data_IF_199698554578
#
_entry.id   IF_199698554578
#
_cell.length_a   1.000
_cell.length_b   1.000
_cell.length_c   1.000
_cell.angle_alpha   90.00
_cell.angle_beta   90.00
_cell.angle_gamma   90.00
#
_symmetry.space_group_name_H-M   'P 1'
#
loop_
_entity.id
_entity.type
_entity.pdbx_description
1 polymer ?
#
# COMPACT_ATOMS: atom_id res chain seq x y z
N UNK A 1 20.46 -13.66 20.99
CA UNK A 1 21.16 -13.00 19.69
C UNK A 1 20.13 -11.55 19.28
N UNK A 2 20.61 -10.87 18.51
CA UNK A 2 19.85 -9.99 18.65
C UNK A 2 19.40 -10.25 17.28
N UNK A 3 17.83 -9.96 16.88
CA UNK A 3 17.44 -10.11 15.64
C UNK A 3 17.59 -8.87 14.57
N UNK A 4 17.99 -9.34 13.13
CA UNK A 4 18.39 -8.43 12.09
C UNK A 4 17.36 -7.55 12.32
N UNK A 5 18.02 -6.18 12.20
CA UNK A 5 17.22 -5.20 12.22
C UNK A 5 16.49 -4.82 10.51
N UNK A 6 15.11 -4.69 10.50
CA UNK A 6 14.98 -4.35 8.57
C UNK A 6 15.01 -2.84 8.49
N UNK A 7 15.35 -1.96 9.15
CA UNK A 7 15.68 -0.44 9.22
C UNK A 7 16.82 -0.70 9.50
N UNK A 8 18.40 0.14 8.60
CA UNK A 8 19.43 0.41 9.11
C UNK A 8 18.95 1.65 9.39
N UNK A 9 20.04 2.21 10.45
CA UNK A 9 20.26 3.58 10.77
C UNK A 9 20.05 4.64 9.74
N UNK A 10 20.54 4.28 8.70
CA UNK A 10 20.65 5.27 7.07
C UNK A 10 19.43 5.22 6.49
N UNK A 11 18.99 3.37 6.17
CA UNK A 11 17.72 3.43 5.83
C UNK A 11 15.89 4.82 7.04
N UNK A 12 16.07 4.38 7.87
CA UNK A 12 15.22 4.80 8.72
C UNK A 12 15.49 6.33 8.92
N UNK A 13 16.88 6.93 8.84
CA UNK A 13 16.90 8.27 8.42
C UNK A 13 16.20 9.20 7.42
N UNK A 14 16.25 8.35 5.76
CA UNK A 14 15.99 8.08 4.66
C UNK A 14 14.40 8.58 4.76
N UNK A 15 13.76 7.43 5.53
CA UNK A 15 12.38 7.10 5.43
C UNK A 15 11.36 8.47 6.50
N UNK A 16 12.49 8.95 7.46
CA UNK A 16 11.72 10.05 7.91
C UNK A 16 11.72 11.31 7.70
N UNK A 17 13.09 11.89 6.48
CA UNK A 17 13.40 12.79 5.47
C UNK A 17 12.44 12.74 4.32
N UNK A 18 12.10 11.26 3.83
CA UNK A 18 10.95 11.40 2.55
C UNK A 18 9.65 11.77 3.42
N UNK A 19 9.37 11.42 4.54
CA UNK A 19 7.97 11.88 5.12
C UNK A 19 8.08 13.46 5.41
N UNK A 20 8.52 13.81 6.00
CA UNK A 20 9.13 15.23 6.18
C UNK A 20 8.85 16.25 4.77
N UNK A 21 9.35 15.99 3.22
CA UNK A 21 9.42 16.24 1.99
C UNK A 21 7.36 16.10 1.72
N UNK A 22 7.56 14.63 1.65
CA UNK A 22 6.02 14.26 1.32
C UNK A 22 4.69 15.38 2.05
N UNK A 23 4.79 15.66 3.55
CA UNK A 23 4.59 16.67 3.98
C UNK A 23 4.30 18.23 3.71
N UNK A 24 5.37 18.43 3.12
CA UNK A 24 5.70 19.73 2.89
C UNK A 24 5.33 20.00 1.33
N UNK A 25 5.13 18.77 0.23
CA UNK A 25 4.99 19.32 -0.95
C UNK A 25 3.68 19.14 -1.13
N UNK A 26 3.10 20.17 -2.54
CA UNK A 26 1.79 20.16 -2.52
C UNK A 26 1.44 19.88 -4.05
N UNK A 27 2.41 19.76 -4.49
CA UNK A 27 2.66 18.97 -6.07
C UNK A 27 2.24 17.29 -6.16
N UNK A 28 1.58 16.92 -6.76
CA UNK A 28 1.33 15.66 -7.22
C UNK A 28 2.79 14.47 -7.45
N UNK A 29 3.76 14.90 -6.03
CA UNK A 29 5.40 14.06 -5.93
C UNK A 29 5.25 13.46 -4.78
N UNK A 30 5.58 11.98 -4.74
CA UNK A 30 5.92 11.31 -3.85
C UNK A 30 7.14 11.36 -3.93
N UNK A 31 7.64 11.61 -2.48
CA UNK A 31 9.15 10.67 -2.42
C UNK A 31 9.29 9.46 -1.86
N UNK A 32 9.80 8.85 -2.15
CA UNK A 32 9.57 7.41 -2.01
C UNK A 32 11.04 7.18 -1.36
N UNK A 33 11.38 6.83 -0.50
CA UNK A 33 12.65 6.68 0.09
C UNK A 33 13.26 4.94 -0.30
N UNK A 34 14.17 4.76 -0.90
CA UNK A 34 15.27 3.50 -1.22
C UNK A 34 16.06 3.36 0.33
N UNK A 35 16.79 2.20 -0.08
CA UNK A 35 17.91 1.94 0.68
C UNK A 35 19.28 2.48 0.21
N UNK A 36 19.27 2.55 -0.64
CA UNK A 36 20.09 3.84 -1.36
C UNK A 36 19.47 5.58 -1.46
N UNK A 37 18.68 5.60 -1.77
CA UNK A 37 18.15 7.03 -1.84
C UNK A 37 16.84 7.47 -1.62
N UNK A 38 16.70 8.68 -1.70
CA UNK A 38 15.10 9.06 -2.19
C UNK A 38 14.78 9.22 -3.50
N UNK A 39 13.89 8.44 -3.69
CA UNK A 39 13.72 8.76 -5.38
C UNK A 39 12.09 9.78 -5.28
N UNK A 40 12.47 10.70 -6.03
CA UNK A 40 11.25 11.39 -6.08
C UNK A 40 9.90 10.80 -7.09
N UNK A 41 8.74 10.15 -7.13
CA UNK A 41 8.42 10.21 -8.22
C UNK A 41 6.44 10.72 -8.23
N UNK A 42 6.49 11.07 -9.42
CA UNK A 42 5.54 11.97 -9.96
C UNK A 42 4.55 11.26 -10.08
N UNK A 43 3.03 11.36 -9.02
CA UNK A 43 1.85 10.67 -9.90
C UNK A 43 0.66 11.69 -10.20
N UNK A 44 1.30 10.59 -12.19
CA UNK A 44 0.13 11.04 -13.27
C UNK A 44 -0.81 10.07 -13.32
N UNK A 45 -2.08 10.46 -13.24
CA UNK A 45 -3.18 9.00 -13.29
C UNK A 45 -3.19 9.36 -14.68
N UNK A 46 -3.56 10.65 -15.57
CA UNK A 46 -3.43 10.01 -17.07
C UNK A 46 -2.65 8.85 -17.85
N UNK A 47 -1.68 8.22 -17.13
CA UNK A 47 -0.59 7.66 -17.83
C UNK A 47 -0.83 6.01 -17.20
N UNK A 48 -0.46 5.38 -17.81
CA UNK A 48 -0.56 3.90 -18.00
C UNK A 48 0.69 3.40 -16.51
N UNK A 49 1.83 4.00 -16.40
CA UNK A 49 2.82 4.20 -15.45
C UNK A 49 2.64 5.84 -14.52
N UNK A 50 1.32 5.57 -13.54
CA UNK A 50 1.11 6.55 -13.10
C UNK A 50 2.62 6.80 -12.04
N UNK A 51 2.83 6.25 -11.58
CA UNK A 51 4.06 6.36 -10.75
C UNK A 51 5.58 5.89 -11.07
N UNK A 52 5.99 6.98 -11.44
CA UNK A 52 7.44 6.94 -12.76
C UNK A 52 8.55 7.88 -11.51
N UNK A 53 9.65 6.98 -11.86
CA UNK A 53 10.48 8.51 -11.55
C UNK A 53 10.64 9.62 -12.35
N UNK A 54 10.65 11.23 -11.51
CA UNK A 54 10.67 12.64 -11.46
C UNK A 54 12.14 12.55 -13.35
N UNK A 55 13.08 11.84 -12.54
CA UNK A 55 14.41 11.76 -13.46
C UNK A 55 14.64 10.96 -14.65
N UNK A 56 13.19 10.36 -15.08
CA UNK A 56 13.05 9.24 -16.46
C UNK A 56 13.30 8.11 -16.51
N UNK A 57 13.15 7.42 -14.78
CA UNK A 57 13.32 6.28 -14.81
C UNK A 57 11.84 5.42 -15.33
N UNK A 58 11.50 4.66 -16.61
CA UNK A 58 10.59 3.76 -16.72
C UNK A 58 10.45 2.87 -16.06
N UNK A 59 9.06 2.42 -14.66
CA UNK A 59 8.92 1.66 -13.89
C UNK A 59 9.30 0.30 -14.43
N UNK A 60 9.74 -0.91 -13.67
CA UNK A 60 9.72 -2.37 -14.40
C UNK A 60 8.85 -2.93 -13.58
N UNK A 61 7.33 -2.64 -14.42
CA UNK A 61 6.25 -4.11 -13.01
C UNK A 61 5.64 -4.19 -14.13
N UNK A 62 4.65 -5.58 -13.55
CA UNK A 62 3.94 -6.43 -14.27
C UNK A 62 2.74 -6.40 -14.67
N UNK A 63 2.02 -4.78 -14.13
CA UNK A 63 0.71 -4.59 -14.44
C UNK A 63 0.55 -3.45 -14.69
N UNK A 64 0.02 -2.40 -15.36
CA UNK A 64 0.09 -1.03 -15.29
C UNK A 64 -1.35 -0.49 -14.44
N UNK A 65 -2.66 -1.57 -14.43
CA UNK A 65 -3.87 -1.10 -13.69
C UNK A 65 -3.82 -1.35 -12.40
N UNK A 66 -2.51 -2.11 -11.68
CA UNK A 66 -2.61 -2.16 -10.21
C UNK A 66 -1.36 -1.26 -9.76
N UNK A 67 -0.15 -0.91 -10.28
CA UNK A 67 0.54 0.63 -10.26
C UNK A 67 -0.62 1.97 -10.12
N UNK A 68 -1.68 1.79 -11.39
CA UNK A 68 -2.51 2.78 -11.61
C UNK A 68 -3.60 2.67 -10.32
N UNK A 69 -4.10 1.53 -9.17
CA UNK A 69 -4.72 1.84 -8.21
C UNK A 69 -3.53 2.52 -7.18
N UNK A 70 -2.43 1.87 -6.78
CA UNK A 70 -1.70 2.44 -5.73
C UNK A 70 -1.32 3.75 -6.03
N UNK A 71 -1.25 4.61 -7.34
CA UNK A 71 -1.17 5.53 -7.38
C UNK A 71 -2.03 7.04 -7.18
N UNK A 72 -3.59 5.96 -7.45
CA UNK A 72 -4.75 7.04 -7.05
C UNK A 72 -4.92 6.92 -5.64
N UNK A 73 -4.53 5.83 -4.80
CA UNK A 73 -4.74 5.78 -3.54
C UNK A 73 -3.76 6.74 -2.93
N UNK A 74 -2.90 6.69 -2.99
CA UNK A 74 -1.27 7.93 -2.50
C UNK A 74 -1.90 9.19 -3.11
N UNK A 75 -2.15 9.31 -4.30
CA UNK A 75 -2.98 11.02 -4.27
C UNK A 75 -3.97 10.70 -3.88
N UNK A 76 -4.82 10.35 -3.32
CA UNK A 76 -6.09 10.35 -2.34
C UNK A 76 -5.68 11.03 -0.95
N UNK A 77 -4.46 10.05 -0.44
CA UNK A 77 -4.26 9.78 0.84
C UNK A 77 -3.11 11.25 0.82
N UNK A 78 -2.40 12.06 -0.35
CA UNK A 78 -1.83 12.96 -0.12
C UNK A 78 -2.88 14.26 -0.33
N UNK A 79 -3.60 14.45 -0.92
CA UNK A 79 -4.56 15.49 -1.03
C UNK A 79 -5.29 15.50 0.59
N UNK A 80 -5.57 14.74 1.17
CA UNK A 80 -6.12 14.39 2.67
C UNK A 80 -5.27 14.10 3.84
N UNK A 81 -4.10 15.49 3.66
CA UNK A 81 -3.08 15.63 4.70
C UNK A 81 -2.69 14.02 4.97
N UNK A 82 -2.48 13.01 3.93
CA UNK A 82 -1.82 11.53 4.13
C UNK A 82 -2.87 10.93 4.89
N UNK A 83 -4.26 11.49 4.90
CA UNK A 83 -5.07 10.39 5.66
C UNK A 83 -5.99 9.62 4.43
N UNK A 84 -5.51 8.73 3.95
CA UNK A 84 -6.81 7.63 3.50
C UNK A 84 -7.94 7.19 3.72
N UNK A 85 -8.92 7.47 3.02
CA UNK A 85 -10.28 7.38 3.48
C UNK A 85 -10.87 5.91 2.35
N UNK A 86 -10.81 4.44 3.29
CA UNK A 86 -11.09 3.62 2.12
C UNK A 86 -12.21 2.64 2.95
N UNK A 87 -13.43 2.52 2.43
CA UNK A 87 -14.08 1.44 2.76
C UNK A 87 -14.80 2.45 4.44
N UNK A 88 -15.18 3.67 3.88
CA UNK A 88 -15.77 3.82 5.11
C UNK A 88 -14.94 4.20 6.86
N UNK A 89 -13.63 3.59 6.29
CA UNK A 89 -12.21 4.08 7.42
C UNK A 89 -10.75 5.17 7.08
N UNK A 90 -10.55 5.31 8.05
CA UNK A 90 -9.62 6.77 8.21
C UNK A 90 -8.12 5.73 8.40
N UNK A 91 -7.34 5.96 7.49
CA UNK A 91 -6.11 5.33 7.88
C UNK A 91 -5.29 6.83 7.62
N UNK A 92 -3.92 6.15 8.27
CA UNK A 92 -2.84 7.15 8.02
C UNK A 92 -1.32 6.32 6.89
N UNK A 93 -1.41 7.17 5.89
CA UNK A 93 -0.78 7.07 4.78
C UNK A 93 0.77 6.74 5.79
N UNK A 94 1.15 5.75 5.31
CA UNK A 94 3.03 5.55 5.72
C UNK A 94 4.01 5.26 4.88
N UNK A 95 3.66 4.31 3.86
CA UNK A 95 4.48 3.87 2.80
C UNK A 95 4.03 2.99 1.34
N UNK A 96 4.32 2.74 0.51
CA UNK A 96 4.31 2.25 -0.33
C UNK A 96 5.45 1.53 -1.21
N UNK A 97 5.89 0.21 -1.43
CA UNK A 97 6.26 -0.79 -1.83
C UNK A 97 7.56 -0.79 -1.25
N UNK A 98 7.16 -1.23 0.09
CA UNK A 98 7.76 -1.66 1.19
C UNK A 98 8.81 -2.73 0.93
N UNK A 99 10.34 -2.57 0.37
CA UNK A 99 10.97 -4.02 0.69
C UNK A 99 11.37 -4.31 1.81
N UNK A 100 11.82 -5.90 2.10
CA UNK A 100 11.86 -6.52 3.55
C UNK A 100 12.86 -6.72 2.82
N UNK A 101 14.55 -6.88 3.28
CA UNK A 101 15.92 -7.45 2.97
C UNK A 101 15.44 -8.70 3.34
N UNK A 102 15.60 -9.49 2.32
CA UNK A 102 15.03 -10.94 1.94
C UNK A 102 16.65 -11.52 2.93
N UNK A 103 15.74 -12.79 3.82
CA UNK A 103 17.17 -13.33 4.24
C UNK A 103 17.64 -14.51 3.71
N UNK A 104 16.85 -15.33 2.59
CA UNK A 104 16.87 -16.16 2.13
C UNK A 104 16.42 -16.41 1.17
N UNK A 105 15.55 -16.11 0.48
CA UNK A 105 14.40 -16.65 -0.84
C UNK A 105 13.47 -15.59 -1.89
N UNK A 106 13.50 -16.06 -2.93
CA UNK A 106 13.39 -15.93 -4.13
C UNK A 106 12.73 -14.26 -3.87
N UNK A 107 13.35 -13.17 -4.12
CA UNK A 107 12.84 -12.09 -4.04
C UNK A 107 11.69 -11.70 -3.98
N UNK A 108 10.86 -11.79 -2.79
CA UNK A 108 9.76 -11.59 -2.65
C UNK A 108 9.43 -10.34 -3.14
N UNK A 109 7.97 -9.73 -4.02
CA UNK A 109 7.80 -8.63 -3.88
C UNK A 109 7.32 -7.47 -3.35
N UNK A 110 7.65 -6.29 -3.60
CA UNK A 110 7.44 -4.98 -2.86
C UNK A 110 6.23 -5.12 -2.04
N UNK A 111 5.87 -5.20 -0.80
CA UNK A 111 4.58 -4.42 -0.13
C UNK A 111 3.98 -3.68 -0.68
N UNK A 112 2.82 -3.92 -1.29
CA UNK A 112 1.93 -2.80 -1.73
C UNK A 112 1.85 -1.80 -1.10
N UNK A 113 1.28 -1.57 0.13
CA UNK A 113 0.61 0.00 1.16
C UNK A 113 0.92 -0.52 2.57
N UNK A 114 1.80 0.14 3.27
CA UNK A 114 1.69 0.04 4.93
C UNK A 114 1.02 1.52 5.30
N UNK A 115 -0.12 0.98 6.05
CA UNK A 115 -1.16 2.21 6.54
C UNK A 115 -1.01 1.99 8.16
N UNK A 116 -1.78 2.87 8.93
CA UNK A 116 -1.74 2.90 10.29
C UNK A 116 -3.48 3.57 10.70
N UNK A 117 -3.54 2.52 11.32
CA UNK A 117 -5.55 3.00 11.49
C UNK A 117 -5.50 3.14 13.13
N UNK A 118 -5.32 5.07 13.37
CA UNK A 118 -5.49 5.37 14.97
C UNK A 118 -6.55 4.95 15.69
N UNK A 119 -7.23 4.77 15.38
CA UNK A 119 -8.54 4.09 16.56
C UNK A 119 -8.13 3.04 16.80
N UNK A 120 -7.64 1.98 16.30
CA UNK A 120 -7.07 0.85 16.68
C UNK A 120 -5.95 0.48 16.75
N UNK A 121 -4.79 1.44 17.08
CA UNK A 121 -3.70 1.53 16.83
C UNK A 121 -2.76 0.42 16.24
N UNK A 122 -3.75 -0.03 15.23
CA UNK A 122 -3.02 -1.06 14.27
C UNK A 122 -2.22 -0.70 13.32
N UNK A 123 -0.82 -1.65 12.84
CA UNK A 123 -0.21 -1.17 11.26
C UNK A 123 -1.45 -1.77 10.48
N UNK A 124 -1.63 -1.61 9.00
CA UNK A 124 -2.74 -1.71 8.26
C UNK A 124 -1.54 -2.40 6.80
N UNK A 125 -2.17 -3.59 6.17
CA UNK A 125 -0.93 -4.13 4.99
C UNK A 125 -2.66 -3.86 4.43
N UNK A 126 -2.45 -3.26 3.21
CA UNK A 126 -2.85 -3.61 1.79
C UNK A 126 -2.38 -4.24 0.72
N UNK A 127 -2.71 -5.47 0.39
CA UNK A 127 -2.37 -5.99 -0.86
C UNK A 127 -3.10 -5.62 -1.78
N UNK A 128 -2.90 -5.10 -3.60
CA UNK A 128 -3.43 -4.54 -4.26
C UNK A 128 -3.56 -5.73 -5.49
N UNK A 129 -5.13 -6.00 -6.09
CA UNK A 129 -5.18 -6.93 -7.44
C UNK A 129 -5.96 -6.22 -7.97
N UNK A 130 -5.45 -6.60 -9.08
CA UNK A 130 -6.37 -6.05 -10.63
C UNK A 130 -6.84 -7.51 -10.85
N UNK A 131 -6.59 -8.87 -10.26
CA UNK A 131 -7.19 -9.77 -10.97
C UNK A 131 -7.80 -10.80 -9.79
N UNK A 132 -8.69 -11.26 -10.15
CA UNK A 132 -8.99 -12.59 -8.71
C UNK A 132 -8.29 -13.63 -8.61
N UNK A 133 -7.11 -13.75 -8.19
CA UNK A 133 -6.32 -14.30 -7.82
C UNK A 133 -5.69 -14.62 -6.17
N UNK A 134 -6.98 -14.98 -5.69
CA UNK A 134 -7.41 -14.93 -4.26
C UNK A 134 -6.14 -15.68 -3.46
N UNK A 135 -5.84 -17.14 -3.71
CA UNK A 135 -4.83 -18.19 -3.15
C UNK A 135 -3.35 -17.66 -3.27
N UNK A 136 -2.75 -16.94 -4.29
CA UNK A 136 -2.11 -16.24 -4.37
C UNK A 136 -1.71 -15.21 -3.48
N UNK A 137 -2.35 -14.61 -3.29
CA UNK A 137 -2.29 -13.24 -2.49
C UNK A 137 -2.85 -13.35 -0.98
N UNK A 138 -3.37 -14.10 -0.60
CA UNK A 138 -3.68 -15.07 0.56
C UNK A 138 -2.05 -15.42 1.59
N UNK A 139 -1.92 -16.58 0.29
CA UNK A 139 -1.52 -17.77 1.34
C UNK A 139 0.15 -16.89 0.97
N UNK A 140 0.52 -16.52 -0.28
CA UNK A 140 1.83 -16.03 -0.50
C UNK A 140 2.77 -15.19 -0.32
N UNK A 141 1.57 -13.92 -0.06
CA UNK A 141 2.00 -12.48 0.07
C UNK A 141 1.33 -11.70 1.25
N UNK A 142 0.06 -12.21 1.22
CA UNK A 142 0.20 -11.15 3.09
C UNK A 142 -0.04 -12.00 4.16
N UNK A 143 0.07 -13.40 3.89
CA UNK A 143 0.69 -14.26 5.24
C UNK A 143 1.98 -13.70 5.55
N UNK A 144 3.04 -13.60 4.67
CA UNK A 144 4.87 -13.59 4.62
C UNK A 144 4.73 -12.06 5.15
N UNK A 145 3.73 -11.28 4.48
CA UNK A 145 3.91 -9.63 5.12
C UNK A 145 3.39 -9.38 5.94
N UNK A 146 1.94 -9.92 7.01
CA UNK A 146 1.72 -10.34 8.26
C UNK A 146 2.65 -10.46 8.93
N UNK A 147 3.57 -11.61 8.98
CA UNK A 147 4.66 -12.18 9.60
C UNK A 147 5.36 -10.73 9.71
N UNK A 148 6.46 -10.69 8.45
CA UNK A 148 7.44 -9.87 8.71
C UNK A 148 7.05 -8.58 9.17
N UNK A 149 6.02 -7.62 9.23
CA UNK A 149 5.72 -6.20 9.76
C UNK A 149 5.04 -6.59 11.01
N UNK A 150 4.47 -7.57 11.62
CA UNK A 150 4.59 -8.42 12.99
C UNK A 150 5.60 -8.56 13.66
N UNK A 151 6.89 -8.73 13.06
CA UNK A 151 8.18 -9.12 13.62
C UNK A 151 8.73 -7.86 13.87
N UNK A 152 8.65 -6.34 13.56
CA UNK A 152 8.91 -5.47 13.09
C UNK A 152 8.49 -4.23 13.51
N UNK A 153 7.49 -4.76 14.05
CA UNK A 153 6.35 -3.40 14.29
C UNK A 153 7.09 -2.53 15.89
N UNK A 154 7.43 -2.83 16.60
CA UNK A 154 8.30 -1.82 17.48
C UNK A 154 9.80 -0.98 16.18
N UNK A 155 10.14 -1.49 15.62
CA UNK A 155 10.77 -0.65 14.67
C UNK A 155 10.09 0.45 13.46
N UNK A 156 9.34 -0.10 12.97
CA UNK A 156 8.31 0.63 12.31
C UNK A 156 7.54 1.37 13.54
N UNK A 157 7.10 1.66 14.48
CA UNK A 157 6.71 2.77 15.36
C UNK A 157 8.11 3.27 15.57
N UNK A 158 9.00 3.31 15.87
CA UNK A 158 9.96 4.03 15.74
C UNK A 158 10.55 4.89 14.74
N UNK A 159 10.44 4.65 13.22
CA UNK A 159 10.71 4.97 12.23
C UNK A 159 9.89 6.19 11.95
N UNK A 160 8.61 5.51 11.98
CA UNK A 160 7.07 6.54 11.66
C UNK A 160 6.61 7.46 12.81
N UNK A 161 7.19 7.66 13.97
CA UNK A 161 7.26 7.91 15.27
C UNK A 161 5.07 8.05 15.77
N UNK A 162 4.95 6.67 15.56
CA UNK A 162 3.77 6.43 16.07
C UNK A 162 3.80 6.04 17.26
N UNK A 163 2.52 5.69 18.00
CA UNK A 163 2.52 5.98 19.89
C UNK A 163 2.51 5.19 20.50
N UNK A 164 1.69 3.87 19.58
CA UNK A 164 1.53 2.41 20.00
C UNK A 164 0.99 1.85 18.65
N UNK A 165 1.68 0.25 19.19
CA UNK A 165 1.08 -0.70 18.07
C UNK A 165 0.29 -1.87 18.63
N UNK A 166 -0.85 -1.96 18.85
CA UNK A 166 -1.86 -3.29 19.13
C UNK A 166 -1.30 -4.99 18.71
N UNK A 167 -1.60 -4.18 17.00
CA UNK A 167 -1.25 -5.73 16.53
C UNK A 167 -1.17 -5.04 14.40
N UNK A 168 -1.51 -5.74 13.57
CA UNK A 168 -1.32 -6.10 12.62
C UNK A 168 -2.97 -6.71 11.58
N UNK A 169 -3.12 -5.81 11.15
CA UNK A 169 -4.61 -5.86 10.60
C UNK A 169 -3.99 -6.07 8.65
N UNK A 170 -4.71 -6.72 7.73
CA UNK A 170 -4.00 -7.21 6.75
C UNK A 170 -5.07 -7.23 5.72
N UNK A 171 -5.26 -6.44 4.33
CA UNK A 171 -6.99 -6.58 4.18
C UNK A 171 -6.02 -7.18 2.05
N UNK A 172 -6.96 -7.87 1.51
CA UNK A 172 -6.68 -7.80 0.21
C UNK A 172 -8.14 -6.64 -0.74
N UNK A 173 -7.06 -5.78 -1.06
CA UNK A 173 -7.86 -5.01 -1.94
C UNK A 173 -8.10 -5.40 -3.77
N UNK A 174 -9.81 -5.92 -3.85
CA UNK A 174 -9.55 -6.70 -5.12
C UNK A 174 -11.06 -6.07 -6.12
N UNK A 175 -10.76 -6.49 -7.40
CA UNK A 175 -12.19 -6.30 -8.01
C UNK A 175 -13.26 -6.63 -8.13
N UNK A 176 -14.48 -5.97 -7.80
CA UNK A 176 -15.87 -6.61 -6.94
C UNK A 176 -15.90 -7.58 -8.82
N UNK A 177 -16.85 -8.38 -7.73
CA UNK A 177 -17.21 -9.51 -9.36
C UNK A 177 -18.67 -9.41 -9.20
N UNK A 178 -19.54 -8.48 -10.10
CA UNK A 178 -21.39 -8.46 -10.82
C UNK A 178 -21.60 -9.73 -11.06
N UNK A 179 -21.07 -10.92 -11.37
CA UNK A 179 -21.33 -12.15 -12.03
C UNK A 179 -21.21 -13.27 -10.80
N UNK A 180 -20.42 -13.04 -9.93
CA UNK A 180 -19.67 -14.41 -8.85
C UNK A 180 -20.95 -14.24 -7.59
N UNK A 181 -22.04 -15.18 -8.15
CA UNK A 181 -22.72 -16.07 -6.96
C UNK A 181 -21.96 -16.62 -6.12
N UNK A 182 -21.81 -16.04 -5.03
CA UNK A 182 -21.55 -16.64 -3.63
C UNK A 182 -20.55 -18.09 -3.67
N UNK A 183 -19.64 -17.41 -4.52
CA UNK A 183 -18.30 -17.89 -4.26
C UNK A 183 -17.41 -17.45 -2.97
N UNK A 184 -18.40 -18.57 -1.34
CA UNK A 184 -17.58 -18.41 -0.47
C UNK A 184 -15.95 -18.81 -0.09
N UNK A 185 -15.47 -17.61 -0.44
CA UNK A 185 -13.91 -18.18 -0.76
C UNK A 185 -13.47 -17.63 1.16
N UNK A 186 -12.72 -18.60 1.23
CA UNK A 186 -12.17 -18.71 2.97
C UNK A 186 -11.58 -17.79 2.82
N UNK A 187 -11.65 -16.45 3.42
CA UNK A 187 -10.27 -15.45 3.45
C UNK A 187 -9.76 -15.69 5.09
N UNK A 188 -9.70 -16.66 5.70
CA UNK A 188 -9.33 -16.85 6.78
C UNK A 188 -9.06 -15.64 7.74
N UNK A 189 -8.29 -14.94 8.19
CA UNK A 189 -7.94 -14.07 9.45
C UNK A 189 -7.88 -12.80 8.52
N UNK A 190 -8.25 -12.96 7.28
CA UNK A 190 -7.49 -11.55 6.49
C UNK A 190 -8.43 -10.89 6.04
N UNK A 191 -8.55 -9.64 6.01
CA UNK A 191 -10.07 -8.62 5.27
C UNK A 191 -10.00 -8.58 4.00
N UNK A 192 -11.26 -8.13 3.51
CA UNK A 192 -11.55 -7.96 1.99
C UNK A 192 -12.02 -6.36 1.94
N UNK A 193 -11.44 -5.67 0.73
CA UNK A 193 -12.10 -4.75 -0.07
C UNK A 193 -12.18 -4.74 -1.17
N UNK A 194 -13.59 -4.78 -1.93
CA UNK A 194 -13.66 -4.52 -3.14
C UNK A 194 -14.23 -3.35 -3.12
N UNK A 195 -13.23 -3.02 -4.86
CA UNK A 195 -14.05 -2.10 -5.66
C UNK A 195 -14.40 -2.02 -6.63
N UNK A 196 -14.80 -1.30 -7.75
CA UNK A 196 -15.68 -1.50 -8.73
C UNK A 196 -14.29 -1.08 -9.64
N UNK A 197 -14.46 -2.09 -10.38
CA UNK A 197 -13.18 -1.97 -11.19
C UNK A 197 -13.25 -0.93 -12.73
N UNK A 198 -12.60 -0.32 -12.80
CA UNK A 198 -12.26 0.54 -13.91
C UNK A 198 -11.55 0.06 -14.92
N UNK A 199 -11.60 -0.51 -16.09
CA UNK A 199 -10.49 -0.44 -17.40
C UNK A 199 -10.09 0.45 -17.69
N UNK A 200 -8.70 0.17 -18.13
CA UNK A 200 -7.79 0.91 -18.83
C UNK A 200 -8.35 2.41 -17.82
N UNK A 201 -8.28 2.36 -16.13
CA UNK A 201 -7.95 3.44 -15.55
C UNK A 201 -7.49 4.87 -15.91
N UNK A 202 -6.45 4.95 -16.89
CA UNK A 202 -5.81 6.13 -17.28
C UNK A 202 -6.90 6.85 -18.51
N UNK A 203 -7.56 6.31 -19.05
CA UNK A 203 -8.26 6.48 -20.40
C UNK A 203 -9.00 7.22 -19.64
N UNK A 204 -10.18 6.73 -18.74
CA UNK A 204 -11.27 7.57 -17.92
C UNK A 204 -10.50 8.52 -17.21
N UNK A 205 -9.47 8.45 -16.42
CA UNK A 205 -8.89 9.68 -15.69
C UNK A 205 -9.04 11.23 -16.66
N UNK A 206 -8.14 10.70 -17.90
CA UNK A 206 -7.96 11.71 -19.20
C UNK A 206 -9.76 12.31 -19.23
N UNK A 207 -11.00 11.46 -19.35
CA UNK A 207 -12.29 12.14 -19.85
C UNK A 207 -12.63 12.49 -18.53
N UNK A 208 -12.24 12.20 -17.24
CA UNK A 208 -13.02 12.64 -16.20
C UNK A 208 -12.33 13.65 -14.93
N UNK A 209 -10.80 13.46 -14.77
CA UNK A 209 -9.96 14.00 -14.74
C UNK A 209 -10.15 14.26 -12.82
N UNK A 210 -10.72 15.17 -12.13
CA UNK A 210 -10.88 15.10 -10.48
C UNK A 210 -12.07 14.56 -10.10
N UNK A 211 -12.85 14.24 -10.92
CA UNK A 211 -14.27 13.99 -11.06
C UNK A 211 -14.31 12.11 -11.03
N UNK A 212 -13.13 11.79 -11.37
CA UNK A 212 -12.94 10.24 -11.46
C UNK A 212 -13.09 9.31 -9.82
N UNK A 213 -14.17 8.79 -9.23
CA UNK A 213 -14.01 8.30 -7.77
C UNK A 213 -14.23 6.86 -8.35
N UNK A 214 -13.06 6.03 -7.79
CA UNK A 214 -13.00 4.50 -7.46
C UNK A 214 -13.95 4.30 -6.29
N UNK A 215 -15.25 3.55 -6.10
CA UNK A 215 -15.69 2.86 -4.65
C UNK A 215 -15.24 1.84 -4.46
N UNK A 216 -15.31 1.68 -2.81
CA UNK A 216 -14.41 0.73 -2.29
C UNK A 216 -15.56 0.69 -1.39
N UNK A 217 -15.92 -0.51 -1.16
CA UNK A 217 -16.71 -1.11 0.12
C UNK A 217 -15.81 -2.79 0.99
N UNK A 218 -16.16 -2.94 2.42
CA UNK A 218 -15.43 -3.83 3.43
C UNK A 218 -16.27 -4.97 3.09
N UNK A 219 -15.98 -5.95 2.37
CA UNK A 219 -16.74 -7.06 2.12
C UNK A 219 -16.40 -7.91 3.80
N UNK A 220 -15.37 -7.62 3.98
CA UNK A 220 -15.19 -8.78 5.54
C UNK A 220 -14.03 -7.96 5.86
N UNK A 221 -13.79 -8.20 7.49
CA UNK A 221 -13.15 -7.36 7.97
C UNK A 221 -11.80 -8.06 8.54
N UNK A 222 -10.75 -7.19 8.37
CA UNK A 222 -9.73 -8.18 9.16
C UNK A 222 -9.31 -8.78 10.27
N UNK A 223 -9.19 -9.51 10.90
CA UNK A 223 -8.68 -9.93 12.46
C UNK A 223 -7.43 -8.94 12.42
N UNK A 224 -7.18 -8.96 13.61
CA UNK A 224 -5.95 -8.32 14.61
C UNK A 224 -4.77 -9.73 14.59
N UNK A 225 -3.46 -9.97 14.78
CA UNK A 225 -2.61 -10.57 14.39
C UNK A 225 -1.60 -9.69 15.42
N UNK A 226 -1.23 -10.29 16.91
CA UNK A 226 -0.30 -9.93 17.50
C UNK A 226 0.95 -9.98 17.66
#
# INVERSE_FOLDING_TARGET
MKKPSYFTPAFARRVQLALKRNRSEMRDVYHHPSEKRIVEKCIDLSCQKPLHDASGGHPKSSSSEEKWLEAYLIRKAKRNDWILELANKRFQFLYSQLNFRSTQTTNPRPLDLLLYEPGTYSLVILELKVERRLKEAKEKELKYYAERVSEIKHEIAGVFHLTKILGVRSYIVWPRNERANNDRHDFGLFGVIEYTKTPKPWDKFRELGEDMIIDFSCVKESEIVG
#
